data_IF_867872941288
#
_entry.id   IF_867872941288
#
_cell.length_a   1.000
_cell.length_b   1.000
_cell.length_c   1.000
_cell.angle_alpha   90.00
_cell.angle_beta   90.00
_cell.angle_gamma   90.00
#
_symmetry.space_group_name_H-M   'P 1'
#
loop_
_entity.id
_entity.type
_entity.pdbx_description
1 polymer ?
#
# COMPACT_ATOMS: atom_id res chain seq x y z
N UNK A 1 22.03 11.59 -8.35
CA UNK A 1 21.30 12.74 -7.49
C UNK A 1 22.16 13.80 -6.79
N UNK A 2 21.80 14.90 -5.98
CA UNK A 2 21.91 15.24 -4.91
C UNK A 2 21.66 14.82 -3.80
N UNK A 3 22.42 14.59 -2.26
CA UNK A 3 21.80 14.29 -1.18
C UNK A 3 20.43 14.53 -0.59
N UNK A 4 19.81 15.71 -1.39
CA UNK A 4 18.79 16.55 -0.67
C UNK A 4 17.60 16.09 -1.24
N UNK A 5 18.26 15.79 -2.50
CA UNK A 5 16.77 15.09 -3.75
C UNK A 5 16.45 13.60 -3.11
N UNK A 6 17.33 13.18 -2.92
CA UNK A 6 17.34 11.53 -2.15
C UNK A 6 16.37 11.70 -1.04
N UNK A 7 16.63 12.61 0.10
CA UNK A 7 16.61 12.88 1.30
C UNK A 7 14.93 12.90 0.83
N UNK A 8 14.38 14.00 0.22
CA UNK A 8 13.06 14.17 -0.65
C UNK A 8 12.47 13.16 -0.95
N UNK A 9 13.19 12.23 -1.66
CA UNK A 9 12.44 11.35 -2.16
C UNK A 9 12.33 10.11 -0.94
N UNK A 10 12.80 9.79 -0.38
CA UNK A 10 12.44 8.76 0.69
C UNK A 10 11.54 9.45 1.89
N UNK A 11 11.62 10.16 2.25
CA UNK A 11 10.37 11.26 2.83
C UNK A 11 9.27 10.93 1.98
N UNK A 12 8.96 11.27 1.04
CA UNK A 12 8.07 11.01 0.12
C UNK A 12 7.05 9.33 -0.34
N UNK A 13 8.19 8.83 -0.47
CA UNK A 13 7.85 7.06 -0.14
C UNK A 13 7.26 6.85 0.96
N UNK A 14 7.81 7.26 2.28
CA UNK A 14 7.25 6.99 3.49
C UNK A 14 6.32 7.68 3.59
N UNK A 15 5.93 8.68 3.25
CA UNK A 15 4.49 9.32 3.04
C UNK A 15 3.56 8.74 2.40
N UNK A 16 3.81 8.16 1.19
CA UNK A 16 2.91 7.27 0.38
C UNK A 16 2.46 5.76 1.38
N UNK A 17 3.66 4.80 2.14
CA UNK A 17 3.64 3.68 2.77
C UNK A 17 2.63 4.48 3.76
N UNK A 18 2.93 5.64 4.49
CA UNK A 18 2.07 5.80 5.74
C UNK A 18 0.44 5.87 5.31
N UNK A 19 0.34 6.60 4.04
CA UNK A 19 -1.29 6.71 3.82
C UNK A 19 -1.90 5.35 3.24
N UNK A 20 -0.88 4.68 2.48
CA UNK A 20 -1.44 2.68 2.80
C UNK A 20 -1.73 2.51 4.01
N UNK A 21 -0.71 2.19 4.57
CA UNK A 21 -1.14 1.87 6.27
C UNK A 21 -2.54 2.54 7.02
N UNK A 22 -2.99 3.65 6.77
CA UNK A 22 -4.13 4.56 7.04
C UNK A 22 -5.16 3.80 6.55
N UNK A 23 -4.81 2.90 5.38
CA UNK A 23 -6.33 2.69 4.35
C UNK A 23 -6.58 1.67 4.82
N UNK A 24 -5.98 0.80 5.42
CA UNK A 24 -5.79 -0.46 6.38
C UNK A 24 -7.15 -0.51 7.37
N UNK A 25 -8.09 -1.49 7.41
CA UNK A 25 -8.99 -1.47 7.92
C UNK A 25 -8.20 -1.58 9.74
N UNK A 26 -8.14 -1.36 10.76
CA UNK A 26 -6.99 -1.73 11.83
C UNK A 26 -6.70 -3.02 12.46
N UNK A 27 -8.20 -3.59 11.82
CA UNK A 27 -8.55 -5.15 11.89
C UNK A 27 -7.45 -6.06 11.12
N UNK A 28 -6.84 -5.10 10.28
CA UNK A 28 -6.37 -5.79 8.49
C UNK A 28 -5.01 -6.15 9.44
N UNK A 29 -4.22 -5.77 10.26
CA UNK A 29 -3.11 -5.41 10.65
C UNK A 29 -2.75 -6.04 11.86
N UNK A 30 -1.72 -7.17 12.09
CA UNK A 30 -1.96 -7.69 13.81
C UNK A 30 -0.91 -6.34 14.49
N UNK A 31 -1.04 -6.34 15.57
CA UNK A 31 0.20 -5.07 16.58
C UNK A 31 1.59 -5.73 16.29
N UNK A 32 1.62 -6.99 16.16
CA UNK A 32 2.91 -7.18 15.91
C UNK A 32 3.76 -6.52 14.24
N UNK A 33 2.56 -6.71 13.44
CA UNK A 33 2.77 -6.12 12.02
C UNK A 33 3.04 -4.97 11.82
N UNK A 34 2.33 -4.30 12.88
CA UNK A 34 2.06 -2.78 12.94
C UNK A 34 3.30 -2.54 13.50
N UNK A 35 3.73 -2.71 14.13
CA UNK A 35 5.34 -2.51 14.76
C UNK A 35 6.28 -2.91 13.82
N UNK A 36 6.31 -3.50 13.10
CA UNK A 36 7.46 -3.77 12.04
C UNK A 36 7.37 -3.14 11.27
N UNK A 37 6.41 -2.88 10.69
CA UNK A 37 5.90 -1.20 9.67
C UNK A 37 6.45 -0.31 9.61
N UNK A 38 6.56 -0.03 11.38
CA UNK A 38 7.01 1.32 11.80
C UNK A 38 8.57 0.87 12.12
N UNK A 39 9.18 0.08 12.84
CA UNK A 39 10.53 -0.35 12.51
C UNK A 39 11.47 0.00 11.14
N UNK A 40 10.49 -0.53 10.31
CA UNK A 40 10.92 -0.52 8.75
C UNK A 40 11.38 0.82 7.94
N UNK A 41 9.97 1.31 8.79
CA UNK A 41 10.11 3.01 8.48
C UNK A 41 11.54 3.64 8.57
N UNK A 42 11.68 3.27 10.15
CA UNK A 42 12.42 4.18 11.39
C UNK A 42 13.77 3.91 10.47
N UNK A 43 14.25 2.41 10.47
CA UNK A 43 15.74 2.28 9.36
C UNK A 43 15.83 2.51 8.26
N UNK A 44 14.86 3.09 7.32
CA UNK A 44 14.78 3.41 5.88
C UNK A 44 14.53 2.16 5.01
N UNK A 45 14.13 1.07 5.87
CA UNK A 45 14.00 -0.86 4.84
C UNK A 45 12.68 -0.29 4.01
N UNK A 46 12.15 0.77 3.26
CA UNK A 46 11.11 0.81 2.44
C UNK A 46 10.29 -0.27 1.53
N UNK A 47 11.32 -0.64 1.29
CA UNK A 47 10.73 -1.94 0.36
C UNK A 47 10.13 -3.19 1.77
N UNK A 48 10.91 -3.36 2.39
CA UNK A 48 10.52 -4.01 3.61
C UNK A 48 8.68 -3.90 4.36
N UNK A 49 8.89 -2.25 4.59
CA UNK A 49 7.85 -1.32 4.94
C UNK A 49 6.70 -1.86 3.45
N UNK A 50 7.12 -2.02 2.38
CA UNK A 50 6.34 -2.00 0.95
C UNK A 50 5.17 -3.49 1.22
N UNK A 51 6.43 -4.83 0.99
CA UNK A 51 5.96 -5.74 1.21
C UNK A 51 5.03 -6.31 2.36
N UNK A 52 5.42 -5.88 3.91
CA UNK A 52 4.24 -6.05 5.01
C UNK A 52 3.16 -5.16 5.09
N UNK A 53 3.03 -4.29 4.18
CA UNK A 53 1.41 -3.94 3.38
C UNK A 53 0.47 -4.50 2.70
N UNK A 54 1.81 -5.14 1.19
CA UNK A 54 1.10 -5.94 0.59
C UNK A 54 0.71 -6.93 0.88
N UNK A 55 1.34 -7.87 2.21
CA UNK A 55 0.61 -8.92 2.70
C UNK A 55 -0.50 -8.81 3.27
N UNK A 56 -1.15 -7.92 4.45
CA UNK A 56 -1.88 -7.50 4.45
C UNK A 56 -3.59 -7.10 3.47
N UNK A 57 -2.68 -6.29 2.56
CA UNK A 57 -3.66 -6.01 1.28
C UNK A 57 -4.06 -7.16 1.14
N UNK A 58 -3.72 -8.63 0.51
CA UNK A 58 -3.67 -9.66 -0.03
C UNK A 58 -4.40 -10.18 1.04
N UNK A 59 -4.15 -10.25 1.90
CA UNK A 59 -5.38 -11.45 3.07
C UNK A 59 -6.78 -10.30 3.18
N UNK A 60 -6.75 -9.34 3.20
CA UNK A 60 -8.02 -8.21 3.80
C UNK A 60 -8.76 -7.81 2.21
N UNK A 61 -8.12 -7.56 1.41
CA UNK A 61 -9.08 -7.25 -0.13
C UNK A 61 -9.41 -5.78 0.27
N UNK A 62 -8.08 -4.72 0.62
CA UNK A 62 -8.56 -3.21 0.80
C UNK A 62 -9.04 -2.39 -0.43
N UNK A 63 -9.64 -1.18 0.01
CA UNK A 63 -10.05 -0.39 -1.42
C UNK A 63 -9.16 -0.11 -2.18
N UNK A 64 -9.42 0.49 -3.47
CA UNK A 64 -8.28 1.07 -4.32
C UNK A 64 -7.23 1.85 -4.05
N UNK A 65 -7.52 3.12 -3.29
CA UNK A 65 -7.00 4.09 -2.82
C UNK A 65 -5.81 3.74 -1.72
N UNK A 66 -6.21 2.06 -1.08
CA UNK A 66 -4.95 1.23 -0.77
C UNK A 66 -3.67 1.03 -1.46
N UNK A 67 -4.09 0.44 -2.70
CA UNK A 67 -3.39 -0.02 -3.48
C UNK A 67 -2.52 0.70 -4.73
N UNK A 68 -3.46 2.15 -5.03
CA UNK A 68 -2.74 3.39 -5.29
C UNK A 68 -1.52 3.50 -4.66
N UNK A 69 -1.90 3.84 -3.32
CA UNK A 69 -0.81 4.34 -2.37
C UNK A 69 0.71 3.64 -2.53
N UNK A 70 0.30 2.43 -2.17
CA UNK A 70 1.78 1.08 -2.42
C UNK A 70 1.99 1.04 -3.71
N UNK A 71 1.00 1.45 -4.93
CA UNK A 71 1.73 1.20 -6.22
C UNK A 71 2.86 2.62 -6.08
N UNK A 72 2.38 4.15 -5.68
CA UNK A 72 3.09 5.24 -5.73
C UNK A 72 4.30 5.34 -5.03
N UNK A 73 4.05 4.52 -4.04
CA UNK A 73 5.88 3.96 -3.32
C UNK A 73 6.26 2.98 -4.02
N UNK A 74 6.08 1.96 -4.69
CA UNK A 74 6.65 1.09 -5.15
C UNK A 74 7.06 1.77 -6.68
N UNK A 75 6.80 2.77 -7.23
CA UNK A 75 7.30 3.47 -8.62
C UNK A 75 8.13 4.19 -8.12
N UNK A 76 8.84 4.84 -7.15
CA UNK A 76 9.27 5.64 -6.37
C UNK A 76 10.53 5.40 -6.14
N UNK A 77 10.22 3.87 -5.95
CA UNK A 77 11.56 2.86 -5.20
C UNK A 77 12.26 2.36 -6.23
N UNK A 78 11.32 2.44 -7.35
CA UNK A 78 12.06 2.24 -8.94
C UNK A 78 11.29 0.34 -8.96
N UNK A 79 10.69 0.20 -8.38
CA UNK A 79 9.91 -1.76 -8.17
C UNK A 79 8.92 -1.45 -9.11
N UNK A 80 9.15 -1.58 -10.52
CA UNK A 80 8.07 -1.67 -12.05
C UNK A 80 6.88 -2.30 -11.59
N UNK A 81 7.73 -3.78 -11.22
CA UNK A 81 6.93 -5.21 -11.26
C UNK A 81 5.87 -4.99 -10.04
N UNK A 82 5.82 -4.18 -9.11
CA UNK A 82 5.52 -4.14 -8.07
C UNK A 82 4.12 -3.04 -7.99
N UNK A 83 4.58 -1.81 -8.70
CA UNK A 83 3.74 -0.76 -9.18
C UNK A 83 2.70 -1.37 -9.66
N UNK A 84 2.90 -2.01 -11.17
CA UNK A 84 1.82 -2.48 -11.83
C UNK A 84 1.23 -3.73 -11.15
N UNK A 85 1.56 -4.65 -10.28
CA UNK A 85 1.09 -5.59 -9.59
C UNK A 85 -0.45 -4.64 -8.80
N UNK A 86 0.48 -3.72 -8.23
CA UNK A 86 -0.52 -2.77 -7.16
C UNK A 86 -1.49 -2.19 -8.39
N UNK A 87 -1.35 -1.30 -9.38
CA UNK A 87 -2.33 -0.69 -10.20
C UNK A 87 -3.34 -1.55 -10.50
N UNK A 88 -3.50 -3.22 -10.80
CA UNK A 88 -4.15 -4.32 -11.33
C UNK A 88 -4.88 -4.38 -10.07
N UNK A 89 -4.64 -4.40 -9.11
CA UNK A 89 -5.35 -4.84 -7.76
C UNK A 89 -6.19 -3.26 -7.26
N UNK A 90 -5.43 -2.51 -7.58
CA UNK A 90 -6.79 -1.23 -7.51
C UNK A 90 -7.95 -1.52 -8.18
N UNK A 91 -7.55 -1.59 -9.63
CA UNK A 91 -8.74 -1.64 -10.57
C UNK A 91 -9.31 -2.89 -10.79
N UNK A 92 -9.19 -3.93 -9.95
CA UNK A 92 -9.85 -5.18 -9.48
C UNK A 92 -11.10 -4.47 -8.82
N UNK A 93 -12.77 -4.29 -9.08
CA UNK A 93 -13.40 -4.08 -8.79
C UNK A 93 -14.00 -4.30 -7.42
N UNK A 94 -14.27 -3.70 -6.58
CA UNK A 94 -15.14 -4.18 -5.37
C UNK A 94 -16.54 -4.27 -6.18
N UNK A 95 -16.86 -5.64 -5.57
CA UNK A 95 -18.04 -5.69 -6.16
C UNK A 95 -19.22 -4.36 -5.73
N UNK A 96 -19.28 -3.86 -7.29
CA UNK A 96 -20.70 -3.45 -7.34
C UNK A 96 -21.94 -4.39 -6.88
N UNK A 97 -22.46 -4.03 -5.84
CA UNK A 97 -23.47 -5.24 -5.41
C UNK A 97 -25.17 -4.41 -6.23
N UNK A 98 -24.63 -4.25 -7.61
CA UNK A 98 -26.29 -4.22 -8.28
C UNK A 98 -27.39 -5.13 -7.56
N UNK A 99 -28.10 -4.58 -6.30
CA UNK A 99 -29.14 -5.13 -6.21
C UNK A 99 -30.31 -4.45 -6.68
N UNK A 100 -30.25 -4.84 -8.05
CA UNK A 100 -31.20 -4.99 -9.13
C UNK A 100 -31.20 -6.45 -9.56
N UNK A 101 -32.15 -7.55 -8.86
CA UNK A 101 -33.03 -7.76 -10.18
C UNK A 101 -34.07 -8.76 -8.94
N UNK A 102 -35.15 -8.08 -8.54
CA UNK A 102 -36.47 -9.02 -8.11
C UNK A 102 -36.96 -9.66 -9.21
N UNK A 103 -37.02 -10.78 -9.24
CA UNK A 103 -38.13 -12.10 -9.51
C UNK A 103 -38.40 -12.91 -8.73
N UNK A 104 -39.49 -12.79 -8.21
CA UNK A 104 -41.08 -13.05 -8.85
C UNK A 104 -40.78 -14.81 -8.94
#
# INVERSE_FOLDING_TARGET
>A
MPKQEVLKLWQAIKGDLARARQLLPEAAISAAAAMQFQEFLDHNELGLACSALEDCGIDHSPGSKFWLALRDAAAKMGLSEHAEKYHRLADRRTPSYNSENARH
#
